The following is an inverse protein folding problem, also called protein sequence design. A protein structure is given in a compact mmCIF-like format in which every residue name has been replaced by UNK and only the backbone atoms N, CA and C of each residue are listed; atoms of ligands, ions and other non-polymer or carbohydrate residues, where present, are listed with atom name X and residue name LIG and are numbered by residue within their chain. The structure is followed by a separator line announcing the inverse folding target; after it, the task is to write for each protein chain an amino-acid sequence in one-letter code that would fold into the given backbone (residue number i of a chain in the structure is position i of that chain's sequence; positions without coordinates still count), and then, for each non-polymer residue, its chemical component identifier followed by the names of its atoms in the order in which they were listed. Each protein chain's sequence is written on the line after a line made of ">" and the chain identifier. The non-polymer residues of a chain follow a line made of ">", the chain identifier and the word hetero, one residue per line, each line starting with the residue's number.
data_IF_422655362391
#
_entry.id   IF_422655362391
#
_cell.length_a   1.000
_cell.length_b   1.000
_cell.length_c   1.000
_cell.angle_alpha   90.00
_cell.angle_beta   90.00
_cell.angle_gamma   90.00
#
_symmetry.space_group_name_H-M   'P 1'
#
loop_
_entity.id
_entity.type
_entity.pdbx_description
1 polymer ?
#
# COMPACT_ATOMS: atom_id res chain seq x y z
N UNK A 1 9.71 -13.96 -12.48
CA UNK A 1 9.21 -15.09 -11.73
C UNK A 1 7.92 -14.81 -11.70
N UNK A 2 7.48 -16.59 -12.68
CA UNK A 2 5.46 -16.46 -12.85
C UNK A 2 4.86 -16.08 -11.47
N UNK A 3 3.46 -15.99 -11.43
CA UNK A 3 3.03 -15.92 -10.29
C UNK A 3 2.54 -17.11 -9.98
N UNK A 4 2.34 -18.41 -10.89
CA UNK A 4 1.95 -19.72 -10.14
C UNK A 4 3.20 -20.39 -9.78
N UNK A 5 4.48 -20.29 -10.18
CA UNK A 5 5.63 -20.77 -9.50
C UNK A 5 5.59 -20.25 -8.03
N UNK A 6 5.40 -19.00 -8.02
CA UNK A 6 5.53 -18.20 -6.54
C UNK A 6 4.16 -18.76 -5.91
N UNK A 7 3.44 -19.07 -6.49
CA UNK A 7 2.43 -19.87 -5.02
C UNK A 7 2.58 -21.35 -4.68
N UNK A 8 2.96 -22.03 -6.11
CA UNK A 8 3.59 -23.70 -5.84
C UNK A 8 4.61 -23.78 -4.78
N UNK A 9 5.54 -22.46 -4.97
CA UNK A 9 6.87 -22.24 -3.64
C UNK A 9 6.31 -22.28 -2.13
N UNK A 10 5.33 -21.58 -2.07
CA UNK A 10 4.55 -21.01 -1.21
C UNK A 10 4.13 -21.78 -0.50
N UNK A 11 3.77 -23.01 -1.04
CA UNK A 11 2.99 -24.37 -0.98
C UNK A 11 4.12 -25.70 -0.40
N UNK A 12 5.32 -25.32 -0.88
CA UNK A 12 6.10 -26.09 -0.93
C UNK A 12 5.71 -27.13 -1.41
N UNK A 13 5.51 -27.23 -3.12
CA UNK A 13 4.78 -28.10 -3.94
C UNK A 13 6.18 -28.13 -4.98
N UNK A 14 6.64 -29.45 -5.45
CA UNK A 14 7.46 -29.50 -6.86
C UNK A 14 6.39 -29.72 -8.24
N UNK A 15 6.85 -29.55 -9.13
CA UNK A 15 6.24 -29.64 -10.32
C UNK A 15 5.21 -30.80 -10.60
N UNK A 16 5.74 -31.89 -10.27
CA UNK A 16 5.09 -33.15 -10.09
C UNK A 16 4.05 -33.39 -9.50
N UNK A 17 4.07 -32.88 -7.95
CA UNK A 17 3.24 -32.58 -7.07
C UNK A 17 1.96 -31.53 -7.39
N UNK A 18 2.26 -31.02 -8.04
CA UNK A 18 1.44 -29.93 -8.66
C UNK A 18 0.85 -30.75 -9.51
N UNK A 19 1.18 -31.09 -10.42
CA UNK A 19 0.33 -31.76 -11.84
C UNK A 19 -0.41 -33.59 -11.33
N UNK A 20 0.26 -33.38 -9.68
CA UNK A 20 -0.73 -34.99 -9.64
C UNK A 20 -2.33 -34.33 -8.80
N UNK A 21 -1.71 -33.55 -7.84
CA UNK A 21 -2.98 -32.79 -7.19
C UNK A 21 -4.05 -32.08 -8.11
N UNK A 22 -3.38 -31.12 -9.09
CA UNK A 22 -4.36 -30.81 -10.46
C UNK A 22 -4.89 -31.60 -11.23
N UNK A 23 -4.32 -32.93 -11.41
CA UNK A 23 -4.78 -33.63 -12.64
C UNK A 23 -4.32 -32.95 -14.01
N UNK A 24 -2.80 -31.93 -13.97
CA UNK A 24 -2.81 -31.16 -14.81
C UNK A 24 -1.36 -31.79 -15.58
N UNK A 25 -0.90 -32.33 -16.77
CA UNK A 25 0.27 -32.07 -17.03
C UNK A 25 1.47 -31.45 -16.42
N UNK A 26 2.37 -32.26 -16.45
CA UNK A 26 3.87 -31.18 -15.76
C UNK A 26 4.10 -30.60 -17.05
N UNK A 27 3.82 -30.56 -18.21
CA UNK A 27 4.26 -30.21 -19.51
C UNK A 27 3.41 -28.51 -19.19
N UNK A 28 2.11 -28.62 -19.66
CA UNK A 28 1.21 -27.46 -19.01
C UNK A 28 1.69 -26.76 -18.05
N UNK A 29 1.81 -27.54 -16.62
CA UNK A 29 2.38 -26.33 -15.53
C UNK A 29 3.60 -25.56 -15.98
N UNK A 30 4.55 -26.40 -16.61
CA UNK A 30 5.98 -25.85 -17.13
C UNK A 30 5.66 -24.57 -17.71
N UNK A 31 4.66 -24.91 -18.92
CA UNK A 31 4.29 -23.55 -19.92
C UNK A 31 3.72 -22.64 -19.59
N UNK A 32 3.08 -22.56 -18.46
CA UNK A 32 2.01 -21.85 -17.47
C UNK A 32 3.33 -20.76 -16.70
N UNK A 33 3.96 -21.48 -15.94
CA UNK A 33 5.03 -21.33 -15.13
C UNK A 33 6.27 -20.66 -16.06
N UNK A 34 6.45 -20.70 -17.62
CA UNK A 34 7.06 -19.60 -18.69
C UNK A 34 6.55 -18.77 -19.26
N UNK A 35 4.97 -18.72 -19.32
CA UNK A 35 4.56 -17.36 -19.12
C UNK A 35 2.92 -17.47 -20.04
N UNK A 36 2.67 -18.76 -20.42
CA UNK A 36 1.55 -19.17 -21.22
C UNK A 36 0.16 -18.73 -20.01
N UNK A 37 -0.98 -17.68 -20.53
CA UNK A 37 -1.88 -17.84 -19.36
C UNK A 37 -2.53 -18.87 -19.48
N UNK A 38 -3.23 -19.41 -17.99
CA UNK A 38 -4.01 -20.89 -18.02
C UNK A 38 -5.54 -20.20 -18.57
N UNK A 39 -5.97 -21.13 -18.82
CA UNK A 39 -7.73 -20.54 -19.71
C UNK A 39 -8.72 -21.82 -19.03
N UNK A 40 -10.07 -20.87 -18.92
CA UNK A 40 -10.98 -22.24 -18.85
C UNK A 40 -10.82 -23.05 -17.37
N UNK A 41 -11.10 -24.53 -17.64
CA UNK A 41 -10.76 -25.67 -17.12
C UNK A 41 -9.75 -25.71 -16.38
N UNK A 42 -8.58 -25.41 -16.77
CA UNK A 42 -6.83 -25.34 -16.48
C UNK A 42 -6.87 -24.32 -15.26
N UNK A 43 -7.67 -22.99 -15.60
CA UNK A 43 -7.71 -22.21 -14.64
C UNK A 43 -8.30 -22.41 -13.22
N UNK A 44 -9.81 -22.72 -13.37
CA UNK A 44 -10.25 -23.29 -12.21
C UNK A 44 -9.60 -24.42 -11.46
N UNK A 45 -9.18 -25.78 -12.26
CA UNK A 45 -8.55 -26.69 -11.37
C UNK A 45 -7.53 -25.86 -10.70
N UNK A 46 -6.64 -25.57 -11.60
CA UNK A 46 -5.71 -24.73 -10.56
C UNK A 46 -5.56 -24.09 -9.58
N UNK A 47 -6.45 -23.53 -9.54
CA UNK A 47 -7.11 -21.98 -8.84
C UNK A 47 -7.63 -23.19 -7.07
N UNK A 48 -8.50 -24.18 -7.30
CA UNK A 48 -9.38 -24.90 -6.53
C UNK A 48 -8.11 -25.83 -5.75
N UNK A 49 -7.12 -26.02 -6.70
CA UNK A 49 -6.23 -27.07 -6.12
C UNK A 49 -5.28 -26.56 -5.36
N UNK A 50 -4.90 -24.87 -5.69
CA UNK A 50 -4.31 -23.97 -4.91
C UNK A 50 -4.77 -23.50 -3.83
N UNK A 51 -5.92 -23.72 -3.56
CA UNK A 51 -7.03 -22.97 -2.83
C UNK A 51 -6.62 -21.12 -3.03
N UNK A 52 -7.00 -21.12 -4.05
CA UNK A 52 -7.00 -19.57 -4.62
C UNK A 52 -8.23 -18.95 -5.76
N UNK A 53 -8.26 -17.29 -5.34
CA UNK A 53 -9.20 -17.26 -6.45
C UNK A 53 -7.98 -17.33 -8.17
N UNK A 54 -9.65 -17.55 -8.71
CA UNK A 54 -8.69 -17.54 -10.28
C UNK A 54 -8.22 -16.57 -10.70
N UNK A 55 -8.82 -15.34 -10.13
CA UNK A 55 -8.17 -13.90 -10.64
C UNK A 55 -6.21 -13.56 -9.92
N UNK A 56 -6.13 -15.02 -9.18
CA UNK A 56 -4.65 -14.63 -8.70
C UNK A 56 -3.88 -15.38 -9.66
N UNK A 57 -4.47 -16.12 -10.29
CA UNK A 57 -3.43 -16.85 -11.68
C UNK A 57 -3.38 -16.04 -12.75
N UNK A 58 -4.14 -14.93 -12.97
CA UNK A 58 -4.23 -14.31 -14.47
C UNK A 58 -3.28 -12.98 -14.11
N UNK A 59 -2.78 -12.53 -15.20
CA UNK A 59 -1.73 -11.80 -14.99
C UNK A 59 -2.16 -9.91 -15.37
N UNK A 60 -2.76 -9.88 -14.31
CA UNK A 60 -2.86 -8.43 -14.08
C UNK A 60 -1.37 -7.91 -13.60
N UNK A 61 -1.12 -6.90 -13.68
CA UNK A 61 0.31 -6.12 -13.33
C UNK A 61 -0.18 -5.42 -12.18
N UNK A 62 -0.53 -6.29 -11.01
CA UNK A 62 -0.66 -5.77 -9.68
C UNK A 62 -0.36 -7.19 -8.72
N UNK A 63 0.54 -7.13 -8.03
CA UNK A 63 0.58 -8.34 -7.19
C UNK A 63 -0.52 -8.35 -5.99
N UNK A 64 -1.42 -9.23 -6.21
CA UNK A 64 -2.37 -9.72 -4.83
C UNK A 64 -1.79 -10.90 -4.41
N UNK A 65 -1.45 -11.05 -2.89
CA UNK A 65 -1.45 -12.01 -2.44
C UNK A 65 -2.13 -11.61 -1.01
N UNK A 66 -3.44 -12.92 -0.69
CA UNK A 66 -3.76 -13.42 0.11
C UNK A 66 -3.73 -12.99 1.83
N UNK A 67 -5.12 -12.82 2.03
CA UNK A 67 -5.70 -12.53 3.08
C UNK A 67 -5.51 -13.55 4.20
N UNK A 68 -4.33 -13.17 5.70
CA UNK A 68 -4.41 -14.47 6.84
C UNK A 68 -5.45 -13.95 7.15
N UNK A 69 -5.96 -14.89 7.47
CA UNK A 69 -7.25 -15.41 8.80
C UNK A 69 -6.72 -14.77 10.26
N UNK A 70 -7.17 -13.73 10.85
CA UNK A 70 -7.57 -13.76 12.10
C UNK A 70 -8.89 -13.46 12.37
N UNK A 71 -9.56 -14.04 12.77
CA UNK A 71 -11.01 -13.88 13.62
C UNK A 71 -10.67 -13.12 14.93
N UNK A 72 -10.98 -11.74 14.29
CA UNK A 72 -11.92 -10.95 15.46
C UNK A 72 -12.81 -10.17 15.24
N UNK A 73 -14.06 -10.58 16.38
CA UNK A 73 -15.28 -10.24 15.94
C UNK A 73 -15.26 -9.04 16.86
N UNK A 74 -15.44 -8.13 16.00
CA UNK A 74 -16.30 -6.72 16.47
C UNK A 74 -16.53 -5.77 15.37
N UNK A 75 -18.01 -5.72 15.84
CA UNK A 75 -19.55 -5.12 14.98
C UNK A 75 -18.88 -3.36 15.00
N UNK A 76 -19.05 -3.10 13.04
CA UNK A 76 -19.41 -1.59 13.05
C UNK A 76 -19.41 -1.74 11.40
N UNK A 77 -20.53 -1.69 10.92
CA UNK A 77 -20.73 -0.75 9.35
C UNK A 77 -19.81 -1.69 8.73
N UNK A 78 -20.54 -2.00 7.41
CA UNK A 78 -20.53 -2.65 6.14
C UNK A 78 -20.03 -1.57 5.19
N UNK A 79 -18.37 -0.83 5.37
CA UNK A 79 -18.32 -0.02 4.59
C UNK A 79 -18.19 -1.23 3.14
N UNK A 80 -18.35 -1.34 2.55
CA UNK A 80 -18.51 -2.03 0.84
C UNK A 80 -17.03 -1.76 0.58
N UNK A 81 -16.33 -2.77 0.41
CA UNK A 81 -14.43 -2.91 0.10
C UNK A 81 -14.20 -1.80 -1.84
N UNK A 82 -14.64 -0.61 -1.87
CA UNK A 82 -14.49 -0.53 -3.00
C UNK A 82 -12.71 -0.08 -3.32
N UNK A 83 -13.03 -1.18 -4.77
CA UNK A 83 -11.81 -1.83 -5.13
C UNK A 83 -10.49 -1.12 -4.38
N UNK A 84 -8.85 -1.11 -3.97
CA UNK A 84 -8.54 -0.07 -3.61
C UNK A 84 -7.31 0.11 -4.78
N UNK A 85 -7.96 1.31 -5.71
CA UNK A 85 -6.63 1.70 -6.52
C UNK A 85 -5.05 2.52 -6.35
N UNK A 86 -4.51 2.08 -5.93
CA UNK A 86 -2.93 2.07 -5.71
C UNK A 86 -2.43 3.48 -6.07
N UNK A 87 -2.54 3.65 -7.70
CA UNK A 87 -2.65 4.93 -8.15
C UNK A 87 -3.54 5.91 -7.67
N UNK A 88 -4.51 6.16 -7.22
CA UNK A 88 -5.04 7.22 -6.45
C UNK A 88 -4.83 7.13 -5.18
N UNK A 89 -4.31 6.41 -4.48
CA UNK A 89 -4.21 6.54 -2.98
C UNK A 89 -2.26 7.41 -3.22
N UNK A 90 -1.45 6.70 -4.72
CA UNK A 90 0.09 7.40 -4.66
C UNK A 90 -0.12 9.06 -4.97
N UNK A 91 -1.31 9.93 -5.94
CA UNK A 91 -1.94 10.90 -6.20
C UNK A 91 -2.15 11.76 -5.09
N UNK A 92 -2.95 10.63 -4.31
CA UNK A 92 -3.22 11.43 -2.30
C UNK A 92 -3.03 11.79 -1.49
N UNK A 93 -1.66 10.46 -1.80
CA UNK A 93 -0.02 11.16 -0.65
C UNK A 93 0.82 12.13 -1.56
N UNK A 94 0.56 12.52 -2.81
CA UNK A 94 1.56 13.18 -3.40
C UNK A 94 0.97 14.65 -3.50
N UNK A 95 -0.11 14.93 -3.37
CA UNK A 95 -0.92 16.10 -3.18
C UNK A 95 -0.64 17.12 -2.17
N UNK A 96 -0.17 16.30 -1.26
CA UNK A 96 0.35 17.26 0.41
C UNK A 96 1.61 18.03 -0.20
N UNK A 97 2.38 17.45 -1.00
CA UNK A 97 3.41 18.11 -1.64
C UNK A 97 3.68 19.82 -1.89
N UNK A 98 2.46 19.72 -3.25
CA UNK A 98 2.01 20.79 -3.49
C UNK A 98 1.68 21.94 -2.46
N UNK A 99 1.08 21.99 -1.20
CA UNK A 99 1.17 22.45 0.40
C UNK A 99 2.05 22.30 1.25
N UNK A 100 3.10 21.76 0.86
CA UNK A 100 4.02 21.58 2.61
C UNK A 100 4.97 22.61 2.70
N UNK A 101 4.19 23.75 1.90
CA UNK A 101 5.34 24.87 3.14
C UNK A 101 3.89 25.92 3.63
N UNK A 102 2.81 25.27 3.57
CA UNK A 102 1.41 26.06 3.85
C UNK A 102 0.82 25.17 5.04
N UNK A 103 0.98 24.85 6.29
CA UNK A 103 0.18 23.86 7.12
C UNK A 103 -1.11 24.98 7.71
N UNK A 104 -1.86 24.92 7.55
CA UNK A 104 -2.53 22.88 7.61
C UNK A 104 -3.10 22.59 6.15
N UNK A 105 -2.62 23.37 4.64
CA UNK A 105 -3.44 22.82 3.35
C UNK A 105 -2.84 21.65 3.18
N UNK A 106 -1.52 21.36 3.66
CA UNK A 106 -1.20 20.45 3.61
C UNK A 106 -2.27 18.50 3.81
N UNK A 107 -2.95 18.63 4.92
CA UNK A 107 -4.23 18.01 5.26
C UNK A 107 -5.46 18.10 4.16
N UNK A 108 -5.56 19.27 3.93
CA UNK A 108 -6.91 19.59 3.11
C UNK A 108 -6.68 18.76 1.51
N UNK A 109 -5.60 18.66 0.83
CA UNK A 109 -5.61 18.26 -0.55
C UNK A 109 -5.81 17.17 -0.45
N UNK A 110 -4.98 16.14 0.07
CA UNK A 110 -5.03 14.23 0.10
C UNK A 110 -6.76 14.24 0.80
N UNK A 111 -6.92 14.87 1.82
CA UNK A 111 -8.99 14.57 1.76
C UNK A 111 -9.96 14.93 0.54
N UNK A 112 -9.51 16.15 0.09
CA UNK A 112 -10.55 16.22 -0.80
C UNK A 112 -10.08 15.37 -1.84
N UNK A 113 -9.32 14.77 -2.39
CA UNK A 113 -8.83 13.60 -3.03
C UNK A 113 -9.53 12.59 -2.93
N UNK A 114 -9.00 12.03 -1.49
CA UNK A 114 -9.97 10.97 -0.62
C UNK A 114 -11.64 10.81 -1.56
N UNK A 115 -12.05 12.02 -0.85
CA UNK A 115 -13.63 11.89 -1.03
C UNK A 115 -14.24 11.82 -2.93
N UNK A 116 -13.21 12.80 -3.62
CA UNK A 116 -13.76 12.78 -4.72
C UNK A 116 -13.10 11.62 -5.64
N UNK A 117 -12.26 11.04 -5.14
CA UNK A 117 -11.67 9.85 -6.09
C UNK A 117 -12.29 8.54 -5.14
N UNK A 118 -12.93 8.82 -4.35
CA UNK A 118 -13.57 7.49 -3.86
C UNK A 118 -13.20 6.73 -3.25
N UNK A 119 -11.73 6.82 -2.61
CA UNK A 119 -10.93 6.30 -2.03
C UNK A 119 -10.92 6.09 -0.36
N UNK A 120 -11.88 5.56 0.08
CA UNK A 120 -12.02 5.86 2.06
C UNK A 120 -11.12 4.22 2.31
N UNK A 121 -10.41 3.79 1.69
CA UNK A 121 -9.86 2.96 2.04
C UNK A 121 -8.87 3.22 3.67
N UNK A 122 -8.29 2.32 4.16
CA UNK A 122 -7.31 2.68 5.15
C UNK A 122 -6.01 3.39 5.13
N UNK A 123 -5.37 3.11 3.64
CA UNK A 123 -4.43 3.82 2.92
C UNK A 123 -4.90 5.05 3.37
N UNK A 124 -5.82 5.51 2.25
CA UNK A 124 -6.10 7.06 2.11
C UNK A 124 -6.30 7.76 3.52
N UNK A 125 -6.92 6.94 4.91
CA UNK A 125 -7.15 7.40 6.28
C UNK A 125 -6.03 7.55 6.67
N UNK A 126 -4.89 6.72 6.74
CA UNK A 126 -3.31 7.12 6.92
C UNK A 126 -2.37 8.08 6.42
N UNK A 127 -2.93 7.94 5.43
CA UNK A 127 -1.58 8.82 4.58
C UNK A 127 -2.46 10.44 5.39
N UNK A 128 -3.94 10.73 5.81
CA UNK A 128 -4.17 11.98 6.23
C UNK A 128 -3.36 12.20 7.77
N UNK A 129 -3.99 10.82 8.12
CA UNK A 129 -3.31 10.59 9.93
C UNK A 129 -1.78 11.33 9.69
N UNK A 130 -0.87 10.66 9.31
CA UNK A 130 0.43 11.03 9.06
C UNK A 130 0.59 12.58 9.08
N UNK A 131 -0.04 13.13 7.83
CA UNK A 131 0.35 14.45 7.91
C UNK A 131 -0.54 15.42 8.79
N UNK A 132 -1.44 14.62 9.66
CA UNK A 132 -2.19 15.65 10.82
C UNK A 132 -1.24 15.49 11.95
N UNK A 133 -0.37 14.22 12.11
CA UNK A 133 0.44 14.00 13.27
C UNK A 133 1.77 15.32 12.90
N UNK A 134 2.58 15.08 11.66
CA UNK A 134 3.38 15.93 11.00
C UNK A 134 3.02 17.20 11.44
N UNK A 135 1.61 17.69 11.00
CA UNK A 135 1.25 19.20 11.06
C UNK A 135 1.22 19.62 12.14
N UNK A 136 0.83 19.17 13.71
CA UNK A 136 0.61 19.10 14.82
C UNK A 136 2.44 19.12 15.78
N UNK A 137 2.94 18.15 15.46
CA UNK A 137 4.43 17.93 16.14
C UNK A 137 5.47 19.66 15.02
N UNK A 138 5.48 19.57 13.61
CA UNK A 138 6.69 20.46 13.23
C UNK A 138 6.14 22.18 13.75
N UNK A 139 5.53 22.22 14.44
CA UNK A 139 5.41 23.67 15.14
C UNK A 139 6.02 23.50 16.45
N UNK A 140 5.67 22.73 17.21
CA UNK A 140 6.45 22.11 18.57
C UNK A 140 7.65 21.89 18.38
N UNK A 141 8.31 21.24 17.67
CA UNK A 141 9.91 21.16 17.65
C UNK A 141 10.20 22.79 16.86
N UNK A 142 9.63 23.64 16.14
CA UNK A 142 9.92 24.98 15.66
C UNK A 142 9.79 25.62 17.07
N UNK A 143 8.84 25.74 17.68
CA UNK A 143 8.88 26.67 19.02
C UNK A 143 10.20 26.72 19.98
N UNK A 144 10.46 24.72 20.35
CA UNK A 144 11.28 24.48 20.96
C UNK A 144 12.72 24.64 20.85
N UNK A 145 12.96 24.69 19.50
CA UNK A 145 13.94 25.13 18.84
C UNK A 145 14.22 26.90 18.79
N UNK A 146 13.75 27.38 18.83
CA UNK A 146 13.47 29.01 19.22
C UNK A 146 13.72 29.39 20.71
N UNK A 147 13.31 28.62 21.43
CA UNK A 147 13.14 28.70 23.25
C UNK A 147 15.23 28.36 23.20
N UNK A 148 15.47 27.11 22.96
CA UNK A 148 17.10 27.68 22.97
C UNK A 148 18.13 28.47 22.49
N UNK A 149 17.51 29.68 21.42
CA UNK A 149 18.31 30.56 21.62
C UNK A 149 19.40 30.34 20.53
N UNK A 150 19.41 28.69 20.03
CA UNK A 150 20.97 29.01 19.38
C UNK A 150 21.29 30.16 17.87
N UNK A 151 20.92 31.25 18.21
CA UNK A 151 20.58 32.14 16.92
C UNK A 151 20.40 31.75 15.28
N UNK A 152 20.13 32.90 14.80
CA UNK A 152 19.36 32.94 13.38
C UNK A 152 19.76 31.70 12.18
N UNK A 153 21.15 31.71 12.50
CA UNK A 153 21.85 30.54 11.43
C UNK A 153 20.74 29.00 11.83
N UNK A 154 20.69 28.56 12.77
CA UNK A 154 20.45 27.46 13.53
C UNK A 154 18.63 27.55 13.13
N UNK A 155 17.97 28.62 13.29
CA UNK A 155 16.34 28.85 13.05
C UNK A 155 16.47 28.57 11.45
N UNK A 156 17.26 28.76 10.43
CA UNK A 156 17.12 28.86 9.27
C UNK A 156 17.19 27.60 8.98
N UNK A 157 18.11 26.98 9.57
CA UNK A 157 18.47 25.65 9.42
C UNK A 157 17.20 24.44 10.23
N UNK A 158 16.94 24.74 11.16
CA UNK A 158 15.93 24.05 11.34
C UNK A 158 14.47 23.82 10.49
N UNK A 159 14.06 25.56 10.10
CA UNK A 159 13.35 25.51 9.32
C UNK A 159 13.05 24.91 8.10
N UNK A 160 14.88 24.31 7.14
CA UNK A 160 14.89 23.87 5.93
C UNK A 160 14.91 21.98 6.41
N UNK A 161 15.28 21.37 7.96
CA UNK A 161 15.16 20.17 8.03
C UNK A 161 13.53 19.99 8.24
N UNK A 162 12.91 20.63 8.89
CA UNK A 162 11.32 20.20 9.05
C UNK A 162 10.43 20.80 8.01
N UNK A 163 10.87 21.48 7.34
CA UNK A 163 10.56 20.66 5.26
C UNK A 163 10.75 19.38 4.69
N UNK A 164 12.13 19.58 4.99
CA UNK A 164 13.14 18.17 4.35
C UNK A 164 12.15 16.94 4.90
N UNK A 165 11.98 16.98 5.90
CA UNK A 165 11.59 16.07 6.91
C UNK A 165 10.08 15.51 6.24
N UNK A 166 9.22 16.60 6.00
CA UNK A 166 7.86 16.31 5.82
C UNK A 166 8.30 15.89 4.29
N UNK A 167 8.65 16.66 3.24
CA UNK A 167 8.90 15.81 2.03
C UNK A 167 9.18 13.89 2.00
N UNK A 168 10.33 14.40 2.80
CA UNK A 168 10.97 13.20 2.79
C UNK A 168 9.88 12.13 3.66
N UNK A 169 8.59 12.19 4.24
CA UNK A 169 7.83 11.25 5.03
C UNK A 169 6.93 10.75 3.42
N UNK A 170 7.15 12.08 2.52
CA UNK A 170 5.85 12.23 1.63
C UNK A 170 6.16 10.79 0.40
N UNK A 171 7.46 11.40 -0.22
CA UNK A 171 7.94 10.24 -1.01
C UNK A 171 8.26 9.05 -0.79
N UNK A 172 8.99 8.75 0.70
CA UNK A 172 9.61 7.81 1.48
C UNK A 172 7.70 7.08 1.23
N UNK A 173 6.48 7.60 1.86
CA UNK A 173 5.68 6.53 1.66
C UNK A 173 5.34 6.40 0.14
N UNK A 174 5.30 7.61 -0.86
CA UNK A 174 4.76 7.27 -2.35
C UNK A 174 5.64 5.97 -3.16
N UNK A 175 7.06 5.68 -2.81
CA UNK A 175 7.93 4.99 -2.99
C UNK A 175 7.26 3.16 -2.61
N UNK A 176 7.14 3.41 -1.25
CA UNK A 176 6.42 2.12 -0.60
C UNK A 176 5.36 1.62 -1.11
N UNK A 177 3.77 2.71 -1.25
CA UNK A 177 2.88 2.47 -2.36
C UNK A 177 3.23 1.75 -3.52
N UNK A 178 3.98 2.34 -4.58
CA UNK A 178 4.18 1.46 -5.40
C UNK A 178 5.12 0.42 -5.84
N UNK A 179 5.64 0.14 -4.75
CA UNK A 179 6.69 -0.86 -4.60
C UNK A 179 5.87 -2.40 -4.08
N UNK A 180 5.87 -1.53 -2.77
CA UNK A 180 4.68 -2.53 -1.74
C UNK A 180 3.32 -2.66 -1.32
N UNK A 181 2.28 -1.56 -1.91
CA UNK A 181 1.18 -1.64 -1.82
C UNK A 181 0.35 -1.19 -0.40
N UNK A 182 1.92 -0.53 0.27
CA UNK A 182 1.39 -0.14 1.60
C UNK A 182 2.14 0.89 2.25
N UNK A 183 2.13 1.53 3.06
CA UNK A 183 2.67 2.84 3.39
C UNK A 183 3.75 2.36 4.27
N UNK A 184 5.29 3.04 4.00
CA UNK A 184 6.20 2.94 5.09
C UNK A 184 6.18 3.71 6.14
N UNK A 185 5.57 5.04 6.79
CA UNK A 185 5.21 5.81 7.64
C UNK A 185 3.58 5.58 7.75
N UNK A 186 3.45 4.54 8.91
CA UNK A 186 2.05 4.51 9.16
C UNK A 186 2.13 4.65 10.85
N UNK A 187 0.87 5.13 11.27
CA UNK A 187 0.44 4.64 12.67
C UNK A 187 0.05 3.47 12.94
N UNK A 188 -0.29 3.35 14.45
CA UNK A 188 -1.25 2.44 14.58
C UNK A 188 -2.64 2.55 15.14
N UNK A 189 -3.41 4.03 14.72
CA UNK A 189 -4.59 3.76 14.55
C UNK A 189 -4.94 5.15 13.31
N UNK A 190 -6.45 5.20 12.99
CA UNK A 190 -6.97 6.20 12.29
C UNK A 190 -7.08 6.99 12.73
N UNK A 191 -7.16 8.47 12.45
CA UNK A 191 -7.90 9.77 13.43
C UNK A 191 -8.36 10.20 12.60
N UNK A 192 -9.28 9.48 11.24
CA UNK A 192 -10.61 9.94 10.36
C UNK A 192 -10.85 8.32 10.38
#
# INVERSE_FOLDING_TARGET
>A
MSKLKAIREQKNLTQEELSEQSKISVRTIQRIESGTEPKGHTLRILAQTLGIEESALLQDKAPSKVITETVEIETGAEEQEASINYSYIKIINLSSLIFTLLPPLNIFAPLILMFTLKQKNALARQIISVQMIWTVIAPIIFMLGIFLKFGKQFTLVLMILIVLSNVFIILRNAAEIDRRKKLYIKLKFNMI
#
